data_IF_045708846113
#
_entry.id   IF_045708846113
#
_cell.length_a   1.000
_cell.length_b   1.000
_cell.length_c   1.000
_cell.angle_alpha   90.00
_cell.angle_beta   90.00
_cell.angle_gamma   90.00
#
_symmetry.space_group_name_H-M   'P 1'
#
loop_
_entity.id
_entity.type
_entity.pdbx_description
1 polymer ?
#
# COMPACT_ATOMS: atom_id res chain seq x y z
N UNK A 1 -19.43 6.95 -18.37
CA UNK A 1 -17.55 6.65 -18.57
C UNK A 1 -16.89 8.03 -17.29
N UNK A 2 -16.88 9.09 -17.57
CA UNK A 2 -16.17 10.07 -16.78
C UNK A 2 -16.50 9.91 -15.01
N UNK A 3 -17.52 9.36 -14.85
CA UNK A 3 -18.46 9.79 -13.34
C UNK A 3 -17.67 8.41 -12.76
N UNK A 4 -17.16 7.26 -13.67
CA UNK A 4 -16.76 5.98 -12.52
C UNK A 4 -15.04 6.62 -12.69
N UNK A 5 -14.28 7.06 -12.96
CA UNK A 5 -13.13 7.43 -13.14
C UNK A 5 -13.24 8.07 -11.92
N UNK A 6 -13.62 9.68 -11.91
CA UNK A 6 -13.92 10.49 -10.32
C UNK A 6 -14.00 9.41 -9.06
N UNK A 7 -15.13 8.45 -9.13
CA UNK A 7 -15.45 7.34 -8.13
C UNK A 7 -13.99 7.01 -7.68
N UNK A 8 -13.46 6.04 -8.76
CA UNK A 8 -11.96 5.40 -8.65
C UNK A 8 -10.67 6.14 -7.59
N UNK A 9 -11.04 7.46 -8.51
CA UNK A 9 -9.54 8.54 -7.59
C UNK A 9 -10.34 8.76 -6.17
N UNK A 10 -11.44 9.25 -6.26
CA UNK A 10 -12.22 9.52 -4.32
C UNK A 10 -11.62 7.94 -3.84
N UNK A 11 -12.00 7.32 -4.24
CA UNK A 11 -12.10 6.13 -3.29
C UNK A 11 -10.31 5.45 -3.51
N UNK A 12 -9.77 6.15 -4.08
CA UNK A 12 -8.24 6.00 -3.95
C UNK A 12 -7.36 6.58 -3.00
N UNK A 13 -8.10 8.17 -3.11
CA UNK A 13 -7.79 9.20 -2.11
C UNK A 13 -8.31 9.20 -0.48
N UNK A 14 -9.21 8.61 -0.28
CA UNK A 14 -10.12 8.10 0.69
C UNK A 14 -9.09 7.29 1.80
N UNK A 15 -8.56 6.13 1.45
CA UNK A 15 -7.91 4.52 1.46
C UNK A 15 -6.42 5.29 1.52
N UNK A 16 -5.78 6.23 0.56
CA UNK A 16 -4.48 6.80 0.99
C UNK A 16 -4.00 7.43 2.45
N UNK A 17 -5.59 8.63 2.20
CA UNK A 17 -5.18 9.55 3.52
C UNK A 17 -5.90 8.62 4.97
N UNK A 18 -6.09 7.25 4.99
CA UNK A 18 -5.94 7.18 5.73
C UNK A 18 -4.42 6.39 6.34
N UNK A 19 -4.13 7.48 8.08
CA UNK A 19 -3.23 7.11 8.44
C UNK A 19 -2.22 6.19 8.49
N UNK A 20 -1.00 5.93 7.82
CA UNK A 20 -0.43 4.82 8.30
C UNK A 20 -0.04 4.21 9.06
N UNK A 21 -0.27 2.65 9.44
CA UNK A 21 -0.34 2.60 11.12
C UNK A 21 0.22 1.32 11.37
N UNK A 22 1.17 0.66 11.92
CA UNK A 22 1.24 -1.01 11.46
C UNK A 22 0.57 -1.54 13.26
N UNK A 23 -0.68 -2.66 13.07
CA UNK A 23 -1.68 -2.97 13.85
C UNK A 23 -2.03 -4.09 13.85
N UNK A 24 -2.85 -4.56 14.96
CA UNK A 24 -3.59 -6.06 14.78
C UNK A 24 -5.06 -5.67 13.76
N UNK A 25 -5.69 -6.43 13.53
CA UNK A 25 -6.44 -6.73 12.50
C UNK A 25 -7.47 -5.78 12.79
N UNK A 26 -8.08 -5.02 13.66
CA UNK A 26 -8.91 -3.84 14.16
C UNK A 26 -7.72 -2.36 14.06
N UNK A 27 -6.80 -2.28 14.30
CA UNK A 27 -5.90 -1.07 13.64
C UNK A 27 -5.05 -1.23 12.77
N UNK A 28 -4.70 -1.97 11.96
CA UNK A 28 -3.92 -2.16 11.24
C UNK A 28 -4.55 -1.03 9.86
N UNK A 29 -3.74 -0.35 8.88
CA UNK A 29 -3.45 0.76 8.39
C UNK A 29 -2.51 0.53 7.46
N UNK A 30 -1.51 -0.46 7.12
CA UNK A 30 -0.19 -0.89 6.76
C UNK A 30 -0.55 -1.20 5.09
N UNK A 31 0.37 -1.04 4.24
CA UNK A 31 0.56 -1.21 3.15
C UNK A 31 -0.31 -2.21 2.34
N UNK A 32 -0.20 -3.34 2.75
CA UNK A 32 -0.98 -4.75 2.78
C UNK A 32 -3.16 -4.51 3.63
N UNK A 33 -3.22 -3.51 4.01
CA UNK A 33 -4.35 -3.25 4.89
C UNK A 33 -5.01 -2.80 3.72
N UNK A 34 -4.52 -1.38 3.51
CA UNK A 34 -4.94 -0.32 2.73
C UNK A 34 -4.71 -1.14 0.80
N UNK A 35 -3.99 -1.72 0.58
CA UNK A 35 -3.92 -2.28 -1.24
C UNK A 35 -5.09 -3.64 -1.13
N UNK A 36 -5.40 -4.16 0.17
CA UNK A 36 -6.64 -4.93 0.30
C UNK A 36 -8.24 -4.16 -0.03
N UNK A 37 -8.08 -2.96 0.96
CA UNK A 37 -9.68 -2.57 1.32
C UNK A 37 -9.66 -1.72 -0.38
N UNK A 38 -8.53 -1.07 -0.62
CA UNK A 38 -8.78 -0.44 -1.92
C UNK A 38 -8.90 -1.43 -3.13
N UNK A 39 -8.35 -2.24 -2.94
CA UNK A 39 -8.76 -3.48 -4.55
C UNK A 39 -10.68 -4.27 -4.19
N UNK A 40 -10.82 -4.55 -2.76
CA UNK A 40 -12.00 -4.84 -2.54
C UNK A 40 -13.53 -3.66 -3.06
N UNK A 41 -12.63 -2.20 -2.88
CA UNK A 41 -13.65 -1.62 -3.10
C UNK A 41 -13.69 -0.72 -4.68
N UNK A 42 -12.30 -1.07 -5.21
CA UNK A 42 -12.09 -0.97 -6.80
C UNK A 42 -13.71 -2.16 -7.72
N UNK A 43 -13.05 -3.37 -6.83
CA UNK A 43 -13.65 -4.56 -7.21
C UNK A 43 -15.26 -4.30 -7.63
N UNK A 44 -15.82 -4.29 -5.91
CA UNK A 44 -17.33 -3.55 -6.25
C UNK A 44 -17.46 -2.23 -7.21
N UNK A 45 -16.77 -1.60 -7.63
CA UNK A 45 -17.17 -1.23 -8.64
C UNK A 45 -16.95 -2.03 -10.29
N UNK A 46 -16.90 -3.20 -10.28
CA UNK A 46 -16.53 -3.86 -11.29
C UNK A 46 -15.26 -3.54 -12.15
N UNK A 47 -13.64 -3.01 -11.18
CA UNK A 47 -12.57 -3.11 -12.21
C UNK A 47 -12.04 -4.60 -11.63
N UNK A 48 -10.97 -5.13 -12.17
CA UNK A 48 -10.14 -6.16 -11.95
C UNK A 48 -8.89 -5.87 -11.23
N UNK A 49 -8.88 -6.72 -9.95
CA UNK A 49 -7.43 -6.31 -9.32
C UNK A 49 -6.42 -7.06 -9.17
N UNK A 50 -5.29 -7.28 -8.96
CA UNK A 50 -4.45 -8.10 -8.30
C UNK A 50 -3.59 -7.48 -7.37
N UNK A 51 -3.34 -8.36 -6.23
CA UNK A 51 -2.49 -8.00 -5.78
C UNK A 51 -1.18 -8.26 -5.85
N UNK A 52 0.08 -7.20 -5.80
CA UNK A 52 0.96 -7.35 -5.63
C UNK A 52 2.15 -6.78 -4.89
N UNK A 53 3.21 -7.56 -5.15
CA UNK A 53 4.60 -6.85 -3.51
C UNK A 53 5.69 -6.89 -4.15
N UNK A 54 6.53 -6.28 -3.52
CA UNK A 54 8.18 -6.02 -4.26
C UNK A 54 9.20 -6.02 -2.76
N UNK A 55 10.25 -6.33 -2.97
CA UNK A 55 11.45 -6.72 -1.66
C UNK A 55 11.24 -5.20 -1.42
N UNK A 56 11.72 -4.53 -0.57
CA UNK A 56 12.92 -3.45 0.13
C UNK A 56 13.73 -3.42 0.70
N UNK A 57 14.45 -2.48 0.76
CA UNK A 57 15.84 -2.46 2.24
C UNK A 57 15.28 -1.12 2.87
N UNK A 58 15.09 -1.38 4.27
CA UNK A 58 14.84 -0.14 4.76
C UNK A 58 15.38 1.02 5.10
N UNK A 59 17.07 0.64 4.93
CA UNK A 59 17.93 1.65 4.64
C UNK A 59 17.84 2.47 3.40
N UNK A 60 16.80 2.19 2.43
CA UNK A 60 16.40 2.92 1.15
C UNK A 60 15.72 3.51 1.51
N UNK A 61 15.02 3.43 2.30
CA UNK A 61 13.19 4.87 2.49
C UNK A 61 14.07 6.48 3.71
N UNK A 62 13.38 7.10 3.32
CA UNK A 62 13.84 8.46 4.38
C UNK A 62 13.53 8.42 5.50
N UNK A 63 13.09 7.25 6.43
CA UNK A 63 13.21 6.70 7.91
C UNK A 63 14.77 7.12 8.45
N UNK A 64 14.51 8.12 9.83
CA UNK A 64 15.51 8.17 10.61
C UNK A 64 16.69 7.07 11.13
N UNK A 65 17.89 6.88 10.80
CA UNK A 65 18.76 5.52 11.02
C UNK A 65 18.64 4.98 12.00
N UNK A 66 18.54 5.95 13.47
CA UNK A 66 18.05 5.48 14.61
C UNK A 66 17.09 4.61 14.59
N UNK A 67 15.85 4.74 13.68
CA UNK A 67 14.61 3.69 13.48
C UNK A 67 15.35 2.42 12.92
N UNK A 68 15.51 2.86 11.21
CA UNK A 68 16.36 1.40 10.92
C UNK A 68 17.52 0.24 11.78
N UNK A 69 17.89 1.26 12.02
CA UNK A 69 18.58 -0.07 13.14
C UNK A 69 17.91 -0.70 14.39
N UNK A 70 16.45 -0.41 14.50
CA UNK A 70 15.36 -1.47 15.05
C UNK A 70 14.75 -2.69 14.06
N UNK A 71 15.15 -2.35 13.22
CA UNK A 71 14.73 -3.19 12.53
C UNK A 71 14.52 -4.61 12.27
N UNK A 72 13.81 -5.44 12.44
CA UNK A 72 14.02 -6.56 12.81
C UNK A 72 14.75 -7.56 11.83
N UNK A 73 14.68 -7.17 10.13
CA UNK A 73 15.30 -7.72 9.18
C UNK A 73 15.79 -6.61 8.38
N UNK A 74 16.52 -6.46 7.05
CA UNK A 74 17.24 -5.95 6.40
C UNK A 74 15.98 -5.31 5.40
N UNK A 75 15.79 -6.51 4.93
CA UNK A 75 14.55 -6.23 3.63
C UNK A 75 13.14 -6.62 4.42
N UNK A 76 12.40 -6.21 3.68
CA UNK A 76 10.65 -6.15 3.89
C UNK A 76 10.34 -6.50 2.26
N UNK A 77 8.75 -7.06 2.62
CA UNK A 77 7.71 -6.85 1.73
C UNK A 77 6.97 -5.60 1.50
N UNK A 78 6.68 -5.02 0.49
CA UNK A 78 5.86 -3.83 0.11
C UNK A 78 4.39 -4.26 -0.65
N UNK A 79 3.32 -4.43 -0.20
CA UNK A 79 2.04 -4.30 -1.41
C UNK A 79 1.80 -3.66 -1.38
N UNK A 80 0.71 -3.73 -2.76
CA UNK A 80 0.04 -2.69 -3.56
C UNK A 80 -0.72 -3.81 -4.40
N UNK A 81 -1.08 -2.17 -5.84
CA UNK A 81 -2.23 -3.20 -6.67
C UNK A 81 -1.78 -3.06 -8.14
N UNK A 82 -2.43 -4.20 -8.82
CA UNK A 82 -2.39 -3.81 -10.06
C UNK A 82 -3.95 -3.66 -10.10
N UNK A 83 -4.27 -2.84 -11.36
CA UNK A 83 -5.57 -2.84 -11.59
C UNK A 83 -5.97 -2.78 -12.85
N UNK A 84 -6.73 -3.10 -13.68
CA UNK A 84 -7.22 -3.00 -15.06
C UNK A 84 -7.96 -1.82 -15.53
N UNK A 85 -7.14 -1.08 -16.20
CA UNK A 85 -7.94 -0.19 -16.80
C UNK A 85 -8.62 -0.58 -18.33
N UNK A 86 -9.92 -0.68 -17.98
CA UNK A 86 -10.56 -0.63 -19.80
C UNK A 86 -10.45 0.42 -20.26
N UNK A 87 -10.23 1.52 -19.69
CA UNK A 87 -10.43 2.78 -21.19
C UNK A 87 -8.62 2.43 -21.84
N UNK A 88 -8.06 2.34 -21.20
CA UNK A 88 -6.41 2.00 -21.64
C UNK A 88 -6.21 0.20 -21.92
N UNK A 89 -6.98 0.04 -21.76
CA UNK A 89 -6.99 -1.87 -22.04
C UNK A 89 -5.80 -2.39 -21.52
N UNK A 90 -5.22 -1.65 -20.32
CA UNK A 90 -4.00 -2.36 -19.58
C UNK A 90 -4.31 -2.79 -17.74
N UNK A 91 -3.11 -3.49 -17.35
CA UNK A 91 -2.88 -3.13 -16.32
C UNK A 91 -2.20 -1.86 -15.51
N UNK A 92 -2.16 -1.29 -14.51
CA UNK A 92 -2.10 -0.39 -14.14
C UNK A 92 -1.80 -0.57 -12.26
N UNK A 93 -0.33 0.30 -12.03
CA UNK A 93 0.25 -0.03 -11.02
C UNK A 93 -0.74 1.39 -9.52
N UNK A 94 -1.10 0.77 -8.99
CA UNK A 94 -2.16 1.54 -7.74
C UNK A 94 -1.22 1.25 -6.23
N UNK A 95 -0.47 2.28 -5.81
CA UNK A 95 -0.23 2.44 -4.34
C UNK A 95 -0.50 3.43 -3.79
N UNK A 96 -1.74 3.01 -2.69
CA UNK A 96 -2.06 4.20 -1.56
C UNK A 96 -1.39 3.87 -0.37
N UNK A 97 -0.04 3.70 -0.44
CA UNK A 97 0.06 3.40 0.77
C UNK A 97 0.54 4.43 1.64
N UNK A 98 1.22 5.89 1.50
CA UNK A 98 1.65 7.02 2.19
C UNK A 98 0.34 7.70 2.37
N UNK A 99 0.07 7.98 3.47
CA UNK A 99 -1.31 9.50 3.78
C UNK A 99 -0.53 11.33 3.21
N UNK A 100 -1.01 12.00 2.94
CA UNK A 100 -0.59 12.79 2.74
C UNK A 100 0.02 14.09 3.21
N UNK A 101 -0.75 13.37 4.97
CA UNK A 101 0.62 14.25 5.91
C UNK A 101 1.46 14.10 5.83
N UNK A 102 2.05 13.00 5.45
CA UNK A 102 3.49 12.56 5.10
C UNK A 102 4.38 13.07 3.87
N UNK A 103 4.15 14.21 3.57
CA UNK A 103 4.62 14.71 2.27
C UNK A 103 5.71 15.44 2.18
N UNK A 104 6.19 15.51 3.51
CA UNK A 104 7.71 16.37 3.99
C UNK A 104 8.97 14.80 4.04
N UNK A 105 8.45 13.80 3.94
CA UNK A 105 9.22 12.95 4.05
C UNK A 105 9.02 11.48 2.94
N UNK A 106 7.72 11.58 2.66
CA UNK A 106 7.98 10.46 1.44
C UNK A 106 6.91 11.55 0.23
N UNK A 107 7.76 10.51 -0.86
CA UNK A 107 6.12 10.96 -1.91
C UNK A 107 5.39 10.84 -2.00
N UNK A 108 4.09 11.30 -2.19
CA UNK A 108 2.89 11.26 -2.17
C UNK A 108 2.41 10.54 -3.83
N UNK A 109 1.74 9.67 -3.96
CA UNK A 109 0.98 8.89 -4.93
C UNK A 109 -0.14 9.90 -4.82
N UNK A 110 -0.07 9.86 -6.59
CA UNK A 110 -1.68 10.49 -7.14
C UNK A 110 -2.18 9.83 -8.30
N UNK A 111 -2.96 9.03 -7.91
CA UNK A 111 -4.08 8.47 -8.70
C UNK A 111 -4.66 9.54 -9.81
N UNK A 112 -4.64 9.33 -11.22
CA UNK A 112 -5.93 9.74 -12.58
C UNK A 112 -6.88 8.91 -12.37
N UNK A 113 -6.83 7.87 -12.16
CA UNK A 113 -8.19 6.34 -12.22
C UNK A 113 -7.43 6.15 -13.41
N UNK A 114 -6.77 6.13 -14.34
CA UNK A 114 -7.02 5.46 -15.33
C UNK A 114 -4.89 5.06 -16.17
N UNK A 115 -3.74 5.45 -15.01
CA UNK A 115 -2.53 5.15 -15.19
C UNK A 115 -1.25 4.96 -13.93
N UNK A 116 -0.49 4.52 -13.70
CA UNK A 116 0.34 4.05 -12.63
C UNK A 116 0.37 5.02 -12.05
N UNK A 117 0.59 4.59 -10.68
CA UNK A 117 0.74 5.76 -9.65
C UNK A 117 2.37 5.33 -9.18
N UNK A 118 2.77 6.19 -8.79
CA UNK A 118 4.58 5.67 -8.07
C UNK A 118 4.27 4.66 -6.90
N UNK A 119 5.39 3.76 -6.89
CA UNK A 119 5.34 2.83 -5.67
C UNK A 119 6.42 3.65 -4.54
N UNK A 120 5.45 3.43 -3.54
CA UNK A 120 5.51 4.13 -2.15
C UNK A 120 7.12 3.37 -1.64
N UNK A 121 7.92 2.43 -1.88
CA UNK A 121 9.31 2.25 -1.80
C UNK A 121 10.06 2.03 -2.94
N UNK A 122 11.31 1.83 -2.63
CA UNK A 122 12.38 1.72 -4.17
C UNK A 122 11.94 0.60 -4.32
N UNK A 123 12.37 -0.43 -5.71
CA UNK A 123 12.15 -1.40 -6.04
C UNK A 123 12.73 -1.80 -7.45
N UNK A 124 13.13 -2.60 -7.51
CA UNK A 124 13.63 -3.46 -9.29
C UNK A 124 12.80 -4.21 -9.90
N UNK A 125 11.95 -4.98 -8.98
CA UNK A 125 11.21 -6.32 -9.48
C UNK A 125 9.78 -6.28 -8.63
N UNK A 126 8.77 -6.69 -9.19
CA UNK A 126 7.66 -6.62 -8.68
C UNK A 126 6.73 -7.95 -9.11
N UNK A 127 6.53 -9.00 -8.00
CA UNK A 127 5.90 -10.16 -7.88
C UNK A 127 4.27 -10.33 -7.74
N UNK A 128 3.98 -11.28 -8.50
CA UNK A 128 2.06 -11.29 -8.11
C UNK A 128 1.78 -12.23 -6.97
N UNK A 129 1.18 -11.88 -6.26
CA UNK A 129 0.18 -12.82 -4.82
C UNK A 129 -0.36 -14.12 -5.43
N UNK A 130 -0.20 -15.09 -5.20
CA UNK A 130 -0.80 -16.49 -5.97
C UNK A 130 -0.82 -17.33 -4.90
N UNK A 131 -1.89 -17.60 -5.40
CA UNK A 131 -2.41 -19.12 -4.19
C UNK A 131 -1.43 -20.43 -4.61
N UNK A 132 -0.93 -21.28 -3.63
CA UNK A 132 -1.01 -22.70 -3.73
C UNK A 132 -0.97 -23.26 -5.05
N UNK A 133 -2.22 -22.99 -5.83
CA UNK A 133 -2.80 -23.55 -7.02
C UNK A 133 -2.44 -22.51 -8.30
N UNK A 134 -1.27 -21.64 -8.24
CA UNK A 134 -0.73 -20.90 -8.98
C UNK A 134 -1.72 -19.65 -9.56
N UNK A 135 -3.02 -19.61 -9.06
CA UNK A 135 -4.13 -18.49 -9.57
C UNK A 135 -3.78 -17.21 -8.50
N UNK A 136 -4.00 -16.29 -9.35
CA UNK A 136 -4.11 -14.51 -8.45
C UNK A 136 -4.67 -14.63 -7.39
N UNK A 137 -4.36 -14.10 -6.27
CA UNK A 137 -4.98 -14.09 -5.00
C UNK A 137 -6.02 -12.97 -5.11
N UNK A 138 -7.29 -13.21 -4.43
CA UNK A 138 -8.27 -12.04 -4.74
C UNK A 138 -8.23 -10.91 -3.49
N UNK A 139 -8.65 -9.92 -3.96
CA UNK A 139 -8.48 -9.02 -2.69
C UNK A 139 -9.12 -9.49 -1.56
N UNK A 140 -10.33 -9.62 -1.74
CA UNK A 140 -11.26 -10.26 -0.38
C UNK A 140 -10.69 -11.94 0.37
N UNK A 141 -10.19 -12.80 -0.26
CA UNK A 141 -8.96 -14.06 0.24
C UNK A 141 -7.94 -13.58 1.01
N UNK A 142 -7.45 -12.77 0.50
CA UNK A 142 -5.69 -12.31 1.29
C UNK A 142 -6.15 -11.85 2.05
N UNK A 143 -5.43 -12.29 3.48
CA UNK A 143 -5.04 -11.99 5.04
C UNK A 143 -3.94 -11.00 5.13
N UNK A 144 -4.43 -10.15 5.32
CA UNK A 144 -3.60 -8.69 5.91
C UNK A 144 -2.35 -9.70 7.20
N UNK A 145 -1.15 -9.21 7.44
CA UNK A 145 -0.46 -9.65 8.75
C UNK A 145 -0.95 -8.35 9.35
N UNK A 146 -0.86 -9.34 10.47
CA UNK A 146 -1.10 -8.15 11.72
C UNK A 146 0.54 -7.76 12.66
N UNK A 147 0.39 -6.86 13.09
CA UNK A 147 1.50 -6.49 13.69
C UNK A 147 1.59 -6.45 14.92
N UNK A 148 2.42 -6.77 16.05
CA UNK A 148 2.22 -6.71 17.58
C UNK A 148 2.53 -4.88 17.88
N UNK A 149 2.05 -4.34 18.19
CA UNK A 149 1.81 -3.10 18.31
C UNK A 149 2.86 -2.39 19.93
N UNK A 150 3.27 -3.69 20.27
CA UNK A 150 4.37 -3.93 21.62
C UNK A 150 5.35 -4.15 20.86
N UNK A 151 5.80 -4.39 19.77
CA UNK A 151 7.14 -4.89 19.70
C UNK A 151 7.37 -3.45 19.00
N UNK A 152 9.32 -3.36 19.48
CA UNK A 152 9.65 -2.26 19.67
C UNK A 152 10.01 -1.21 18.24
N UNK A 153 9.94 -2.29 17.38
CA UNK A 153 10.33 -1.43 15.52
C UNK A 153 9.12 -1.07 15.59
N UNK A 154 7.99 -1.95 15.83
CA UNK A 154 6.27 -0.86 15.70
C UNK A 154 6.23 -0.21 16.35
N UNK A 155 6.07 -0.19 17.17
CA UNK A 155 6.36 0.95 18.37
C UNK A 155 7.02 2.22 18.05
N UNK A 156 7.93 2.34 17.44
CA UNK A 156 8.83 3.08 17.51
C UNK A 156 8.49 3.69 16.19
N UNK A 157 8.08 3.25 14.90
CA UNK A 157 7.84 2.96 13.54
C UNK A 157 6.63 3.88 13.90
N UNK A 158 5.66 3.68 14.32
CA UNK A 158 4.30 4.19 14.39
C UNK A 158 4.53 5.53 15.37
N UNK A 159 5.08 5.77 16.48
CA UNK A 159 5.37 7.00 17.25
C UNK A 159 5.95 7.70 16.14
N UNK A 160 7.02 7.69 15.67
CA UNK A 160 8.06 8.09 14.39
C UNK A 160 7.15 8.66 13.38
N UNK A 161 5.76 8.01 12.45
CA UNK A 161 4.84 8.44 11.65
C UNK A 161 3.57 9.39 12.03
N UNK A 162 3.13 9.00 13.84
CA UNK A 162 2.21 10.15 14.39
C UNK A 162 2.89 11.38 14.71
N UNK A 163 4.33 11.55 14.71
CA UNK A 163 5.47 12.59 15.06
C UNK A 163 5.27 13.33 13.99
N UNK A 164 5.56 12.92 12.28
CA UNK A 164 6.10 13.10 11.40
C UNK A 164 4.93 13.76 10.08
N UNK A 165 3.20 13.58 10.58
CA UNK A 165 2.13 14.21 10.47
C UNK A 165 1.79 15.76 11.19
N UNK A 166 2.79 16.12 12.08
CA UNK A 166 2.19 17.02 12.64
C UNK A 166 3.21 18.48 11.97
#
# INVERSE_FOLDING_TARGET
MKKNIQLRIKLFQAIRDIPYYLGDENTNASCGAKAKLLGELLETIGLKCRLVFCYFKWKNTPLPKKLIQKTPHEQASHLFLKVYSPERKKWVIVDPTWDSKLASYFKISRWNGLSDTAIAVPTKRIYYLKNKKGKFLSCQKFKVRNFDPTDSFTKSLNSWFKKARK
#
